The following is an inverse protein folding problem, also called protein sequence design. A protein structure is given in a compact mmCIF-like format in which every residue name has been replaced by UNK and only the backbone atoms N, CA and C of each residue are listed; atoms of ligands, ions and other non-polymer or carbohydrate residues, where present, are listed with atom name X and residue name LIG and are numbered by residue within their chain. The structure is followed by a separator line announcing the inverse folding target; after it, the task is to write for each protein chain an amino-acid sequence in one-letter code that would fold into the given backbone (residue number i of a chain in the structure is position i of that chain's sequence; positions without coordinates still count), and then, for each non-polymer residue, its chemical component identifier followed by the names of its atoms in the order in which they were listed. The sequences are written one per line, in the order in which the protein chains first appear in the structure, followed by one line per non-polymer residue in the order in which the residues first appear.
data_IF_826282715281
#
_entry.id   IF_826282715281
#
_cell.length_a   1.000
_cell.length_b   1.000
_cell.length_c   1.000
_cell.angle_alpha   90.00
_cell.angle_beta   90.00
_cell.angle_gamma   90.00
#
_symmetry.space_group_name_H-M   'P 1'
#
loop_
_entity.id
_entity.type
_entity.pdbx_description
1 polymer ?
#
# COMPACT_ATOMS: atom_id res chain seq x y z
N UNK A 1 2.45 -55.60 24.03
CA UNK A 1 1.47 -54.12 24.02
C UNK A 1 2.16 -53.25 23.68
N UNK A 2 3.30 -52.56 22.40
CA UNK A 2 2.44 -51.89 21.51
C UNK A 2 2.11 -50.20 22.12
N UNK A 3 3.22 -49.24 21.58
CA UNK A 3 3.33 -48.95 20.25
C UNK A 3 4.29 -48.17 20.24
N UNK A 4 5.60 -48.35 19.26
CA UNK A 4 5.40 -47.25 18.07
C UNK A 4 5.29 -46.17 17.60
N UNK A 5 5.17 -45.17 18.11
CA UNK A 5 4.46 -43.68 17.81
C UNK A 5 5.56 -43.04 16.84
N UNK A 6 5.05 -43.05 15.70
CA UNK A 6 5.60 -42.08 14.94
C UNK A 6 4.68 -41.19 14.64
N UNK A 7 4.59 -40.23 14.90
CA UNK A 7 3.73 -38.69 13.79
C UNK A 7 4.83 -37.89 13.29
N UNK A 8 3.99 -37.51 12.27
CA UNK A 8 3.93 -37.79 10.88
C UNK A 8 3.86 -35.82 11.12
N UNK A 9 4.08 -35.05 10.22
CA UNK A 9 3.84 -34.31 9.48
C UNK A 9 2.14 -34.04 9.44
N UNK A 10 1.94 -32.50 10.45
CA UNK A 10 0.79 -32.02 10.23
C UNK A 10 0.86 -30.33 9.77
N UNK A 11 0.37 -30.63 9.32
CA UNK A 11 0.02 -28.91 8.24
C UNK A 11 0.04 -27.64 8.97
N UNK A 12 0.37 -26.85 8.96
CA UNK A 12 0.45 -25.45 9.56
C UNK A 12 -0.92 -24.88 8.88
N UNK A 13 -2.24 -25.00 9.58
CA UNK A 13 -3.05 -24.38 8.91
C UNK A 13 -2.91 -22.89 9.41
N UNK A 14 -3.05 -21.92 8.43
CA UNK A 14 -3.15 -20.24 8.95
C UNK A 14 -4.29 -20.31 9.53
N UNK A 15 -4.47 -20.32 10.72
CA UNK A 15 -5.67 -19.67 11.78
C UNK A 15 -5.63 -18.44 11.93
N UNK A 16 -5.93 -17.65 10.62
CA UNK A 16 -7.03 -16.76 10.78
C UNK A 16 -8.34 -16.48 11.43
N UNK A 17 -7.77 -16.54 13.01
CA UNK A 17 -9.34 -16.30 13.91
C UNK A 17 -8.59 -15.39 14.96
N UNK A 18 -8.89 -14.05 14.79
CA UNK A 18 -8.92 -13.75 15.74
C UNK A 18 -10.21 -14.14 16.61
N UNK A 19 -9.47 -15.03 17.72
CA UNK A 19 -10.22 -15.60 18.57
C UNK A 19 -11.38 -14.42 19.52
N UNK A 20 -12.30 -15.24 19.05
CA UNK A 20 -13.56 -14.25 20.13
C UNK A 20 -13.40 -14.17 21.87
N UNK A 21 -12.64 -14.57 22.39
CA UNK A 21 -12.69 -14.28 23.51
C UNK A 21 -10.61 -13.72 23.94
N UNK A 22 -10.26 -12.58 23.27
CA UNK A 22 -9.23 -11.89 23.55
C UNK A 22 -9.37 -10.82 24.20
N UNK A 23 -8.61 -10.61 24.92
CA UNK A 23 -9.18 -9.57 26.62
C UNK A 23 -9.27 -8.13 25.71
N UNK A 24 -8.75 -8.28 24.22
CA UNK A 24 -8.99 -6.96 23.73
C UNK A 24 -10.71 -6.69 23.27
N UNK A 25 -11.12 -7.85 23.25
CA UNK A 25 -12.77 -8.10 22.94
C UNK A 25 -14.20 -7.48 23.97
N UNK A 26 -13.36 -6.89 25.50
CA UNK A 26 -14.11 -7.06 26.19
C UNK A 26 -13.75 -5.64 27.33
N UNK A 27 -12.96 -4.10 25.96
CA UNK A 27 -13.12 -3.46 26.72
C UNK A 27 -14.16 -2.27 25.75
N UNK A 28 -14.96 -1.76 26.07
CA UNK A 28 -16.00 -1.58 25.49
C UNK A 28 -16.06 0.17 24.94
N UNK A 29 -14.54 0.67 25.18
CA UNK A 29 -14.06 2.15 24.54
C UNK A 29 -12.90 2.03 23.65
N UNK A 30 -12.54 1.07 23.45
CA UNK A 30 -11.14 1.19 22.53
C UNK A 30 -11.25 1.20 21.18
N UNK A 31 -11.50 2.67 20.76
CA UNK A 31 -11.49 2.87 19.45
C UNK A 31 -10.05 2.27 18.64
N UNK A 32 -10.49 1.27 17.77
CA UNK A 32 -8.66 0.39 17.52
C UNK A 32 -7.73 1.14 16.76
N UNK A 33 -8.74 2.39 16.08
CA UNK A 33 -7.70 3.52 15.27
C UNK A 33 -7.02 4.63 16.34
N UNK A 34 -7.30 4.43 17.26
CA UNK A 34 -6.78 5.31 18.51
C UNK A 34 -5.34 4.44 19.14
N UNK A 35 -5.43 3.11 18.85
CA UNK A 35 -4.24 2.68 19.49
C UNK A 35 -3.07 2.35 18.60
N UNK A 36 -2.99 1.67 17.21
CA UNK A 36 -2.15 1.79 16.08
C UNK A 36 -2.35 3.03 15.08
N UNK A 37 -1.35 3.88 15.30
CA UNK A 37 -1.05 4.82 13.89
C UNK A 37 -1.64 4.07 12.62
N UNK A 38 -2.05 4.86 11.90
CA UNK A 38 -2.01 4.42 10.23
C UNK A 38 -1.04 4.33 9.79
N UNK A 39 -0.92 3.66 8.61
CA UNK A 39 0.60 3.28 7.78
C UNK A 39 -0.13 3.39 6.52
N UNK A 40 0.31 4.77 5.76
CA UNK A 40 -0.02 4.87 4.59
C UNK A 40 1.12 3.95 3.60
N UNK A 41 2.13 3.63 3.65
CA UNK A 41 2.76 2.88 3.22
C UNK A 41 1.93 1.42 3.20
N UNK A 42 1.40 0.83 4.74
CA UNK A 42 1.05 -0.49 4.37
C UNK A 42 -0.53 -0.25 3.33
N UNK A 43 -1.37 0.89 4.18
CA UNK A 43 -2.38 1.24 3.79
C UNK A 43 -2.99 1.15 2.28
N UNK A 44 -2.11 2.44 1.59
CA UNK A 44 -2.26 3.04 0.45
C UNK A 44 -1.22 2.21 -0.58
N UNK A 45 0.17 2.43 -0.10
CA UNK A 45 0.97 1.72 -1.36
C UNK A 45 1.22 0.10 -1.36
N UNK A 46 0.72 -0.52 -0.09
CA UNK A 46 1.11 -1.85 -0.77
C UNK A 46 -0.63 -2.65 -0.85
N UNK A 47 -1.66 -1.61 -0.32
CA UNK A 47 -2.92 -2.15 -0.28
C UNK A 47 -3.29 -1.44 -1.08
N UNK A 48 -3.84 -0.29 -1.64
CA UNK A 48 -4.91 0.09 -2.40
C UNK A 48 -4.28 0.49 -3.67
N UNK A 49 -2.67 0.97 -3.97
CA UNK A 49 -2.64 1.40 -5.06
C UNK A 49 -2.18 0.39 -6.37
N UNK A 50 -1.98 -0.74 -5.87
CA UNK A 50 -1.59 -1.87 -6.66
C UNK A 50 -2.93 -2.20 -7.52
N UNK A 51 -4.04 -1.98 -6.67
CA UNK A 51 -5.28 -2.60 -7.54
C UNK A 51 -5.70 -1.23 -8.43
N UNK A 52 -5.56 0.02 -8.16
CA UNK A 52 -6.00 1.10 -8.55
C UNK A 52 -5.15 1.31 -9.76
N UNK A 53 -4.44 0.95 -9.68
CA UNK A 53 -2.92 0.99 -10.70
C UNK A 53 -3.42 -0.27 -12.02
N UNK A 54 -3.95 -1.59 -11.59
CA UNK A 54 -4.15 -2.56 -12.09
C UNK A 54 -5.45 -2.20 -13.30
N UNK A 55 -6.15 -1.64 -12.34
CA UNK A 55 -7.50 -1.00 -13.13
C UNK A 55 -7.35 -0.25 -14.03
N UNK A 56 -6.49 0.95 -13.42
CA UNK A 56 -6.66 1.98 -14.58
C UNK A 56 -5.74 1.51 -16.12
N UNK A 57 -4.55 0.61 -15.51
CA UNK A 57 -4.33 -0.23 -16.90
C UNK A 57 -5.25 -0.95 -17.75
N UNK A 58 -5.93 -1.73 -17.10
CA UNK A 58 -6.88 -2.22 -17.98
C UNK A 58 -8.09 -1.66 -18.42
N UNK A 59 -8.61 -0.69 -18.06
CA UNK A 59 -9.41 0.24 -17.96
C UNK A 59 -9.68 1.39 -19.46
N UNK A 60 -8.19 1.73 -19.48
CA UNK A 60 -7.39 2.58 -20.05
C UNK A 60 -7.29 2.44 -21.66
N UNK A 61 -7.97 0.93 -22.08
CA UNK A 61 -7.51 0.71 -23.65
C UNK A 61 -6.16 0.38 -23.86
N UNK A 62 -4.95 0.49 -23.31
CA UNK A 62 -3.35 0.54 -23.18
C UNK A 62 -3.52 -0.84 -23.91
N UNK A 63 -2.58 -0.93 -24.58
CA UNK A 63 -2.05 -2.07 -25.63
C UNK A 63 -0.56 -2.51 -24.79
N UNK A 64 -0.58 -3.64 -24.29
CA UNK A 64 0.45 -4.00 -23.53
C UNK A 64 1.81 -3.77 -24.15
N UNK A 65 1.85 -4.17 -25.26
CA UNK A 65 2.87 -3.94 -26.51
C UNK A 65 3.51 -2.39 -26.48
N UNK A 66 2.71 -1.47 -27.06
CA UNK A 66 2.60 -0.25 -26.45
C UNK A 66 3.59 0.37 -25.24
N UNK A 67 2.40 -0.08 -23.88
CA UNK A 67 3.19 0.19 -22.42
C UNK A 67 4.23 -0.15 -22.24
N UNK A 68 4.72 -1.55 -22.73
CA UNK A 68 6.12 -1.95 -22.80
C UNK A 68 7.22 -0.74 -23.06
N UNK A 69 6.80 -0.76 -24.89
CA UNK A 69 8.01 -0.07 -25.26
C UNK A 69 8.03 2.03 -24.81
N UNK A 70 6.81 2.08 -24.12
CA UNK A 70 6.60 3.48 -23.67
C UNK A 70 7.35 3.74 -21.95
N UNK A 71 7.11 2.49 -21.47
CA UNK A 71 7.83 1.91 -20.40
C UNK A 71 9.71 2.05 -20.25
N UNK A 72 10.56 2.00 -21.86
CA UNK A 72 11.56 1.98 -21.63
C UNK A 72 12.51 3.12 -22.36
N UNK A 73 11.31 4.50 -22.54
CA UNK A 73 11.94 5.42 -22.88
C UNK A 73 11.57 6.10 -22.11
N UNK A 74 11.31 6.00 -20.76
CA UNK A 74 10.88 6.63 -19.18
C UNK A 74 12.88 6.68 -18.67
N UNK A 75 13.59 7.44 -18.63
CA UNK A 75 14.10 7.05 -17.27
C UNK A 75 13.96 7.62 -15.84
N UNK A 76 14.02 6.22 -15.35
CA UNK A 76 13.28 5.58 -13.83
C UNK A 76 14.57 5.77 -12.47
N UNK A 77 13.98 6.41 -11.47
CA UNK A 77 14.08 6.40 -10.35
C UNK A 77 14.34 5.31 -9.50
N UNK A 78 12.93 4.64 -9.46
CA UNK A 78 13.12 3.37 -8.57
C UNK A 78 13.30 2.05 -9.21
N UNK A 79 13.94 1.99 -10.57
CA UNK A 79 13.30 1.18 -11.79
C UNK A 79 12.33 0.90 -12.26
N UNK A 80 12.09 0.40 -13.78
CA UNK A 80 10.85 0.24 -14.12
C UNK A 80 9.81 -0.84 -13.55
N UNK A 81 8.82 -0.92 -13.78
CA UNK A 81 7.51 -2.02 -13.69
C UNK A 81 7.65 -2.99 -14.68
N UNK A 82 7.76 -3.78 -14.30
CA UNK A 82 7.67 -5.25 -15.24
C UNK A 82 5.92 -5.15 -15.52
N UNK A 83 5.71 -5.67 -16.88
CA UNK A 83 4.52 -6.23 -17.53
C UNK A 83 3.81 -6.93 -17.75
N UNK A 84 3.96 -8.27 -17.00
CA UNK A 84 3.23 -9.54 -17.48
C UNK A 84 1.70 -9.72 -18.39
N UNK A 85 1.50 -11.03 -18.40
CA UNK A 85 -0.63 -11.14 -18.65
C UNK A 85 -0.79 -10.29 -19.34
N UNK A 86 -1.90 -9.93 -19.31
CA UNK A 86 -2.44 -8.97 -19.74
C UNK A 86 -2.69 -7.62 -18.81
N UNK A 87 -1.44 -6.87 -18.99
CA UNK A 87 -1.51 -5.45 -18.05
C UNK A 87 -1.33 -5.52 -16.74
N UNK A 88 -0.74 -6.59 -16.17
CA UNK A 88 -0.60 -6.94 -14.94
C UNK A 88 0.80 -6.45 -14.63
N UNK A 89 0.50 -5.20 -13.52
CA UNK A 89 1.95 -4.35 -13.33
C UNK A 89 2.70 -5.36 -12.12
N UNK A 90 3.54 -5.63 -12.13
CA UNK A 90 4.70 -6.05 -11.55
C UNK A 90 5.84 -5.50 -10.60
N UNK A 91 6.00 -5.49 -9.40
CA UNK A 91 6.87 -4.31 -9.24
C UNK A 91 6.38 -4.36 -7.61
N UNK A 92 8.18 -3.75 -6.74
CA UNK A 92 7.62 -3.22 -5.28
C UNK A 92 6.89 -1.84 -5.27
N UNK A 93 6.38 -1.52 -3.96
CA UNK A 93 5.43 -0.51 -3.85
C UNK A 93 5.84 0.70 -4.68
N UNK A 94 7.13 1.00 -4.25
CA UNK A 94 7.87 2.29 -4.52
C UNK A 94 8.07 2.18 -6.07
N UNK A 95 8.07 0.91 -7.07
CA UNK A 95 8.15 1.42 -8.30
C UNK A 95 6.59 1.53 -8.68
N UNK A 96 5.73 0.70 -8.24
CA UNK A 96 4.35 0.71 -8.51
C UNK A 96 3.67 2.31 -8.25
N UNK A 97 4.25 3.26 -7.10
CA UNK A 97 4.28 4.70 -6.62
C UNK A 97 4.78 5.19 -7.80
N UNK A 98 6.36 5.13 -8.69
CA UNK A 98 6.74 5.62 -9.51
C UNK A 98 5.83 6.07 -11.23
N UNK A 99 5.35 4.64 -11.00
CA UNK A 99 4.79 4.45 -12.48
C UNK A 99 3.42 4.59 -12.52
N UNK A 100 2.45 4.91 -11.26
CA UNK A 100 1.54 5.76 -11.53
C UNK A 100 1.87 7.14 -11.35
N UNK A 101 2.37 7.82 -10.76
CA UNK A 101 2.73 9.45 -10.95
C UNK A 101 3.12 9.56 -12.47
N UNK A 102 3.75 8.97 -13.12
CA UNK A 102 4.66 9.08 -14.17
C UNK A 102 3.44 8.76 -15.38
N UNK A 103 2.30 8.13 -15.17
CA UNK A 103 1.04 7.81 -16.33
C UNK A 103 1.26 8.96 -17.49
N UNK A 104 1.26 10.28 -16.86
CA UNK A 104 1.05 11.58 -17.83
C UNK A 104 2.06 11.60 -18.66
N UNK A 105 3.54 11.21 -18.22
CA UNK A 105 4.68 11.21 -19.02
C UNK A 105 4.66 9.66 -19.64
N UNK A 106 4.62 8.71 -19.35
CA UNK A 106 4.11 7.54 -20.29
C UNK A 106 2.92 8.00 -21.62
N UNK A 107 1.89 8.62 -20.78
CA UNK A 107 0.82 8.70 -22.10
C UNK A 107 0.53 10.20 -22.12
N UNK A 108 1.12 11.29 -22.67
CA UNK A 108 1.18 12.51 -22.48
C UNK A 108 -0.65 12.85 -23.21
N UNK A 109 -1.04 12.26 -24.09
CA UNK A 109 -1.86 12.31 -24.51
C UNK A 109 -3.16 12.50 -23.81
N UNK A 110 -2.97 11.90 -22.93
CA UNK A 110 -4.23 11.70 -21.91
C UNK A 110 -4.59 12.99 -21.57
N UNK A 111 -3.77 14.15 -21.28
CA UNK A 111 -4.16 15.89 -21.04
C UNK A 111 -5.06 16.15 -22.08
N UNK A 112 -5.12 15.43 -23.22
CA UNK A 112 -5.70 16.82 -24.56
C UNK A 112 -7.01 15.46 -24.78
N UNK A 113 -7.28 13.96 -24.57
CA UNK A 113 -7.65 12.65 -24.82
C UNK A 113 -8.16 11.84 -23.89
N UNK A 114 -8.27 12.15 -22.36
CA UNK A 114 -8.35 11.48 -21.21
C UNK A 114 -8.99 9.93 -21.38
N UNK A 115 -8.90 8.62 -21.38
CA UNK A 115 -9.51 7.51 -21.39
C UNK A 115 -10.77 8.03 -19.86
N UNK A 116 -11.79 7.25 -20.33
CA UNK A 116 -12.60 7.25 -19.52
C UNK A 116 -12.55 6.84 -17.32
N UNK A 117 -11.36 6.40 -17.70
CA UNK A 117 -10.73 5.64 -16.56
C UNK A 117 -9.83 7.06 -15.79
N UNK A 118 -9.33 8.12 -16.62
CA UNK A 118 -8.94 9.10 -15.74
C UNK A 118 -9.25 10.37 -15.02
N UNK A 119 -10.58 9.77 -14.39
CA UNK A 119 -10.84 10.35 -13.32
C UNK A 119 -10.54 9.96 -11.79
N UNK A 120 -10.79 8.66 -11.99
CA UNK A 120 -9.95 7.99 -11.13
C UNK A 120 -8.72 8.39 -10.73
N UNK A 121 -7.88 7.92 -11.86
CA UNK A 121 -6.27 8.47 -11.20
C UNK A 121 -5.77 10.03 -10.80
N UNK A 122 -6.54 10.62 -11.74
CA UNK A 122 -6.73 12.47 -11.13
C UNK A 122 -6.87 12.66 -9.51
N UNK A 123 -8.04 11.68 -9.10
CA UNK A 123 -8.70 11.85 -7.61
C UNK A 123 -7.77 11.00 -6.67
N UNK A 124 -6.94 10.20 -7.01
CA UNK A 124 -5.90 8.67 -6.13
C UNK A 124 -4.66 9.82 -6.44
N UNK A 125 -4.03 10.37 -7.17
CA UNK A 125 -3.15 11.23 -7.62
C UNK A 125 -2.90 12.31 -6.63
N UNK A 126 -3.88 13.09 -6.35
CA UNK A 126 -4.33 14.34 -5.45
C UNK A 126 -4.20 13.83 -4.11
N UNK A 127 -5.25 12.61 -3.56
CA UNK A 127 -5.19 11.80 -2.67
C UNK A 127 -3.98 11.60 -1.69
N UNK A 128 -3.36 11.06 -2.81
CA UNK A 128 -1.99 10.42 -2.46
C UNK A 128 -0.66 11.84 -2.06
N UNK A 129 -0.67 12.84 -2.89
CA UNK A 129 -0.23 14.12 -2.72
C UNK A 129 -0.47 14.48 -1.43
N UNK A 130 -1.62 14.70 -0.82
CA UNK A 130 -2.02 15.18 0.28
C UNK A 130 -1.67 14.12 1.40
N UNK A 131 -1.86 13.44 1.50
CA UNK A 131 -1.77 12.41 2.32
C UNK A 131 -0.36 12.14 2.88
N UNK A 132 0.58 11.89 1.64
CA UNK A 132 2.33 12.12 1.81
C UNK A 132 2.60 13.52 2.13
N UNK A 133 2.36 14.52 1.50
CA UNK A 133 2.45 16.07 1.85
C UNK A 133 1.52 16.94 2.89
N UNK A 134 1.42 16.18 4.11
CA UNK A 134 0.76 17.08 4.79
C UNK A 134 1.12 18.40 5.45
N UNK A 135 1.98 19.06 5.21
CA UNK A 135 2.04 20.24 5.15
C UNK A 135 1.20 21.01 4.06
N UNK A 136 0.64 20.36 3.48
CA UNK A 136 -0.73 20.59 2.52
C UNK A 136 -2.15 20.75 2.75
N UNK A 137 -2.33 20.28 4.00
CA UNK A 137 -3.17 20.35 4.96
C UNK A 137 -3.24 21.35 5.58
N UNK A 138 -3.50 22.34 5.05
CA UNK A 138 -4.20 23.88 5.16
C UNK A 138 -5.66 23.77 5.33
N UNK A 139 -6.47 23.24 5.05
CA UNK A 139 -7.90 22.95 5.17
C UNK A 139 -8.27 21.55 4.84
N UNK A 140 -8.59 20.90 6.41
CA UNK A 140 -9.43 19.75 6.95
C UNK A 140 -10.64 19.44 5.95
N UNK A 141 -11.30 20.56 5.58
CA UNK A 141 -12.55 20.52 4.88
C UNK A 141 -12.53 19.96 3.73
N UNK A 142 -11.59 20.70 3.16
CA UNK A 142 -11.34 20.20 1.43
C UNK A 142 -10.58 18.33 1.25
N UNK A 143 -9.80 18.72 2.54
CA UNK A 143 -8.84 17.30 2.69
C UNK A 143 -10.30 16.24 2.93
N UNK A 144 -11.11 16.54 3.77
CA UNK A 144 -12.65 14.87 3.98
C UNK A 144 -13.15 14.78 2.54
N UNK A 145 -13.53 16.27 1.65
CA UNK A 145 -14.45 15.82 0.76
C UNK A 145 -13.18 15.02 -0.52
N UNK A 146 -11.76 15.37 -0.54
CA UNK A 146 -11.16 14.88 -1.35
C UNK A 146 -10.89 13.09 -0.86
N UNK A 147 -11.25 12.58 0.06
CA UNK A 147 -11.07 11.43 1.16
C UNK A 147 -12.28 10.72 0.03
N UNK A 148 -13.67 11.78 0.43
CA UNK A 148 -14.43 11.07 0.45
C UNK A 148 -15.08 10.99 -1.16
N UNK A 149 -14.87 11.95 -2.18
CA UNK A 149 -14.40 11.39 -3.24
C UNK A 149 -13.43 10.16 -3.79
N UNK A 150 -12.50 10.24 -3.53
CA UNK A 150 -11.52 9.03 -3.39
C UNK A 150 -12.39 7.44 -3.34
N UNK A 151 -13.19 7.75 -1.55
CA UNK A 151 -13.87 6.46 -1.45
C UNK A 151 -15.12 6.11 -2.32
N UNK A 152 -15.66 6.94 -2.72
CA UNK A 152 -16.69 7.08 -3.95
C UNK A 152 -16.28 6.75 -5.79
N UNK A 153 -14.98 7.23 -5.70
CA UNK A 153 -13.80 6.85 -6.85
C UNK A 153 -13.62 5.03 -6.85
N UNK A 154 -13.11 4.26 -5.86
CA UNK A 154 -12.95 2.91 -5.51
C UNK A 154 -14.56 1.98 -5.77
N UNK A 155 -15.56 3.04 -5.00
CA UNK A 155 -16.89 1.87 -5.04
C UNK A 155 -17.41 2.06 -6.71
N UNK A 156 -17.26 3.21 -7.46
CA UNK A 156 -17.27 3.19 -8.77
C UNK A 156 -16.68 2.22 -9.75
N UNK A 157 -15.44 1.87 -9.64
CA UNK A 157 -14.49 1.18 -9.95
C UNK A 157 -14.68 -0.42 -9.72
N UNK A 158 -14.94 -0.63 -8.48
CA UNK A 158 -15.25 -2.00 -8.37
C UNK A 158 -13.75 -2.14 -7.30
N UNK A 159 -13.48 -1.13 -6.68
CA UNK A 159 -11.87 -1.45 -6.35
C UNK A 159 -12.19 -1.84 -4.46
N UNK A 160 -13.01 -2.95 -4.17
CA UNK A 160 -13.24 -3.38 -2.82
C UNK A 160 -11.80 -4.28 -2.17
N UNK A 161 -11.27 -3.05 -1.44
CA UNK A 161 -10.23 -3.40 -0.10
C UNK A 161 -10.78 -2.75 1.08
N UNK A 162 -10.52 -3.46 2.58
CA UNK A 162 -10.70 -3.26 3.56
C UNK A 162 -9.76 -1.77 3.74
N UNK A 163 -8.36 -1.87 3.23
CA UNK A 163 -7.52 -1.21 3.35
C UNK A 163 -8.11 0.34 2.40
N UNK A 164 -8.61 0.83 1.43
CA UNK A 164 -9.62 1.30 1.08
C UNK A 164 -10.51 2.20 1.51
N UNK A 165 -11.38 1.75 2.19
CA UNK A 165 -12.16 1.81 3.63
C UNK A 165 -12.11 2.41 4.46
N UNK A 166 -10.05 2.06 4.99
CA UNK A 166 -9.62 2.32 5.90
C UNK A 166 -9.05 3.94 5.96
N UNK A 167 -8.93 4.49 4.99
CA UNK A 167 -8.39 5.82 4.12
C UNK A 167 -9.48 6.72 4.39
N UNK A 168 -11.03 6.21 4.34
CA UNK A 168 -11.92 7.06 4.95
C UNK A 168 -11.62 7.36 6.52
N UNK A 169 -11.29 6.86 7.52
CA UNK A 169 -11.00 7.85 8.48
C UNK A 169 -9.70 8.79 8.61
N UNK A 170 -8.97 8.65 7.61
CA UNK A 170 -7.52 9.76 7.66
C UNK A 170 -8.31 10.88 8.16
N UNK A 171 -9.23 11.75 7.74
CA UNK A 171 -9.67 12.87 7.77
C UNK A 171 -9.38 13.26 9.68
N UNK A 172 -10.15 12.30 10.05
CA UNK A 172 -10.34 11.99 12.01
C UNK A 172 -8.62 11.15 12.45
N UNK A 173 -8.13 10.92 11.31
CA UNK A 173 -6.95 10.11 11.91
C UNK A 173 -5.73 11.76 12.22
N UNK A 174 -5.96 12.33 10.80
CA UNK A 174 -4.67 13.51 10.73
C UNK A 174 -5.50 14.68 12.13
N UNK A 175 -6.56 14.89 12.11
CA UNK A 175 -7.08 15.72 13.43
C UNK A 175 -6.86 14.84 14.46
N UNK A 176 -6.62 13.89 14.94
CA UNK A 176 -6.47 13.07 16.44
C UNK A 176 -4.77 13.36 16.80
N UNK A 177 -3.89 12.56 15.40
CA UNK A 177 -2.81 12.72 15.82
C UNK A 177 -1.74 14.06 15.35
N UNK A 178 -2.79 15.21 15.34
CA UNK A 178 -1.96 16.74 15.27
C UNK A 178 -1.05 16.94 13.97
N UNK A 179 -1.71 16.05 12.52
CA UNK A 179 -1.30 16.61 11.48
C UNK A 179 -0.81 15.16 10.91
N UNK A 180 0.48 15.16 10.37
CA UNK A 180 0.94 14.51 9.31
C UNK A 180 0.88 13.24 9.68
N UNK A 181 0.52 12.03 9.12
CA UNK A 181 0.41 10.54 8.97
C UNK A 181 1.67 9.98 8.98
N UNK A 182 2.49 10.74 8.30
CA UNK A 182 3.71 9.77 7.25
C UNK A 182 5.10 9.77 8.53
N UNK A 183 4.91 10.58 10.11
CA UNK A 183 5.34 10.52 10.87
C UNK A 183 5.15 8.54 11.50
N UNK A 184 4.23 8.59 11.68
CA UNK A 184 3.34 7.57 12.07
C UNK A 184 3.80 5.57 10.85
N UNK A 185 4.10 5.93 10.31
CA UNK A 185 4.19 4.91 9.13
C UNK A 185 5.38 4.09 9.29
N UNK A 186 5.22 2.24 9.15
CA UNK A 186 6.30 1.50 9.96
C UNK A 186 7.30 1.08 9.33
N UNK A 187 7.18 2.16 8.11
CA UNK A 187 8.86 1.92 6.97
C UNK A 187 9.92 2.09 8.12
N UNK A 188 10.18 3.45 9.07
CA UNK A 188 11.21 3.08 9.61
C UNK A 188 11.55 1.82 10.38
N UNK A 189 10.77 1.04 10.72
CA UNK A 189 10.63 -0.27 11.62
C UNK A 189 11.68 -1.41 9.90
N UNK A 190 10.51 -1.18 9.11
CA UNK A 190 11.19 -1.96 7.87
C UNK A 190 12.48 -2.07 7.09
N UNK A 191 12.57 -0.48 7.46
CA UNK A 191 14.18 -0.58 6.92
C UNK A 191 15.02 -1.40 7.55
N UNK A 192 15.50 -0.77 8.97
CA UNK A 192 16.12 -1.99 10.04
C UNK A 192 15.55 -3.14 10.20
N UNK A 193 14.54 -3.44 9.82
CA UNK A 193 14.69 -5.11 9.42
C UNK A 193 14.82 -5.55 8.63
N UNK A 194 15.17 -5.24 7.42
CA UNK A 194 15.65 -5.20 5.82
C UNK A 194 17.31 -5.51 6.39
N UNK A 195 17.46 -4.01 6.72
CA UNK A 195 19.39 -4.44 7.43
C UNK A 195 19.53 -5.53 8.01
N UNK A 196 18.92 -5.97 9.48
CA UNK A 196 18.90 -6.90 9.98
C UNK A 196 19.01 -8.21 9.53
N UNK A 197 17.68 -8.36 8.19
CA UNK A 197 17.62 -9.86 7.42
C UNK A 197 18.75 -9.85 6.48
N UNK A 198 19.81 -8.66 5.84
CA UNK A 198 20.38 -8.89 5.38
C UNK A 198 21.94 -8.94 5.76
N UNK A 199 22.25 -8.58 7.31
CA UNK A 199 23.17 -9.24 8.25
C UNK A 199 23.31 -10.40 8.66
N UNK A 200 21.68 -11.37 8.61
CA UNK A 200 21.65 -12.57 8.85
C UNK A 200 22.53 -13.34 7.97
N UNK A 201 21.70 -12.92 6.67
CA UNK A 201 21.89 -13.52 5.93
C UNK A 201 23.57 -13.70 5.63
N UNK A 202 24.16 -12.33 5.45
CA UNK A 202 25.96 -11.98 5.19
C UNK A 202 26.58 -13.11 6.37
N UNK A 203 26.11 -12.70 7.49
CA UNK A 203 27.01 -13.26 8.60
C UNK A 203 26.67 -15.06 8.98
N UNK A 204 25.73 -15.50 8.09
CA UNK A 204 24.97 -17.13 8.05
C UNK A 204 24.75 -17.47 9.51
N UNK A 205 24.48 -16.77 10.50
CA UNK A 205 24.39 -16.06 11.75
C UNK A 205 23.14 -16.30 12.35
N UNK A 206 22.55 -18.22 12.03
CA UNK A 206 21.23 -17.93 12.49
C UNK A 206 20.48 -17.45 14.12
N UNK A 207 21.16 -17.58 15.20
CA UNK A 207 21.32 -17.05 16.36
C UNK A 207 21.82 -15.69 16.30
N UNK A 208 20.87 -15.12 17.07
CA UNK A 208 21.00 -13.94 17.86
C UNK A 208 21.83 -12.74 17.45
N UNK A 209 21.72 -12.41 15.44
CA UNK A 209 22.62 -11.23 15.34
C UNK A 209 21.94 -9.85 16.27
N UNK A 210 20.68 -10.05 16.60
CA UNK A 210 19.80 -8.73 17.21
C UNK A 210 20.90 -8.39 18.51
N UNK A 211 21.44 -9.06 19.33
CA UNK A 211 22.30 -9.08 20.43
C UNK A 211 24.29 -8.84 19.96
N UNK A 212 24.12 -9.00 18.53
CA UNK A 212 25.51 -8.74 18.26
C UNK A 212 26.00 -7.60 17.46
N UNK A 213 24.89 -6.70 17.73
CA UNK A 213 25.11 -4.97 17.51
C UNK A 213 25.22 -3.97 18.21
N UNK A 214 26.11 -3.39 18.43
CA UNK A 214 26.21 -2.25 19.42
C UNK A 214 24.90 -1.21 19.42
N UNK A 215 24.61 -0.67 20.69
CA UNK A 215 23.30 0.59 20.05
C UNK A 215 23.98 1.76 19.96
#
# INVERSE_FOLDING_TARGET
MSEFCLMKLTKLKLISNIRARSELSFRPRMNIFKISPPDIFHDFLEGVLPDVVQVIAQKSGIRKKNLISRIKQIKWVNGPVSVINQLEICGNAVQKLEFFFRLIEIYPEWLNNPPNIFPLYEVVRKTVFKICSPSSIYDYSLFRSEVEKFVEMMKINEIKRAKAHFISHYPSLVGFYGGSLVSYSSRRFERKNKEVKSLILHSRNFKDVAYSLPW
#
